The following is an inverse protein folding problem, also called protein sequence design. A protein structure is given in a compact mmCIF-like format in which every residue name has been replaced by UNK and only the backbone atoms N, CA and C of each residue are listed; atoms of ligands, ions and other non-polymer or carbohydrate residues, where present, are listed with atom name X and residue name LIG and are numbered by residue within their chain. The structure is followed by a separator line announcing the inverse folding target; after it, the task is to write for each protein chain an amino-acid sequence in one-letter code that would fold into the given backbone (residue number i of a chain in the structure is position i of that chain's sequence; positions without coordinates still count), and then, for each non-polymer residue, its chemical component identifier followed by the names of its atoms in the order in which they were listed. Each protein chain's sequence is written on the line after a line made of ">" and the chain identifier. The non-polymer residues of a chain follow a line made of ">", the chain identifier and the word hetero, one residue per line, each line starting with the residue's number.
data_IF_296229873644
#
_entry.id   IF_296229873644
#
_cell.length_a   1.000
_cell.length_b   1.000
_cell.length_c   1.000
_cell.angle_alpha   90.00
_cell.angle_beta   90.00
_cell.angle_gamma   90.00
#
_symmetry.space_group_name_H-M   'P 1'
#
loop_
_entity.id
_entity.type
_entity.pdbx_description
1 polymer ?
#
# COMPACT_ATOMS: atom_id res chain seq x y z
N UNK A 1 -0.35 -30.67 -4.21
CA UNK A 1 -1.01 -30.83 -5.75
C UNK A 1 -1.60 -29.52 -5.27
N UNK A 2 -1.73 -28.77 -5.59
CA UNK A 2 -2.04 -27.44 -6.38
C UNK A 2 -3.77 -27.21 -6.58
N UNK A 3 -4.04 -25.77 -5.69
CA UNK A 3 -5.17 -25.59 -5.45
C UNK A 3 -5.18 -24.13 -6.13
N UNK A 4 -4.11 -23.50 -6.33
CA UNK A 4 -3.94 -22.38 -6.66
C UNK A 4 -3.68 -21.67 -8.42
N UNK A 5 -3.84 -22.37 -8.80
CA UNK A 5 -3.77 -21.98 -10.20
C UNK A 5 -4.89 -22.02 -11.29
N UNK A 6 -6.34 -22.11 -10.31
CA UNK A 6 -7.75 -21.94 -10.81
C UNK A 6 -8.42 -20.75 -10.52
N UNK A 7 -8.01 -20.11 -9.82
CA UNK A 7 -8.50 -18.98 -9.14
C UNK A 7 -8.34 -17.79 -10.32
N UNK A 8 -6.98 -17.34 -10.51
CA UNK A 8 -6.59 -16.81 -11.62
C UNK A 8 -7.32 -16.74 -13.40
N UNK A 9 -7.65 -17.67 -13.38
CA UNK A 9 -7.96 -18.35 -15.04
C UNK A 9 -9.55 -18.09 -15.21
N UNK A 10 -10.45 -17.37 -14.30
CA UNK A 10 -11.94 -17.07 -14.57
C UNK A 10 -12.04 -15.71 -14.69
N UNK A 11 -11.17 -14.78 -14.04
CA UNK A 11 -11.04 -13.21 -14.08
C UNK A 11 -11.09 -12.69 -14.85
N UNK A 12 -10.02 -13.51 -16.14
CA UNK A 12 -9.91 -12.80 -17.27
C UNK A 12 -10.42 -12.22 -17.98
N UNK A 13 -11.73 -12.57 -17.98
CA UNK A 13 -12.57 -12.26 -19.15
C UNK A 13 -13.44 -10.83 -18.90
N UNK A 14 -13.05 -9.80 -18.40
CA UNK A 14 -13.42 -8.51 -18.12
C UNK A 14 -12.16 -7.28 -18.27
N UNK A 15 -10.98 -7.98 -18.09
CA UNK A 15 -9.89 -7.26 -18.20
C UNK A 15 -9.53 -6.15 -19.54
N UNK A 16 -9.63 -5.48 -19.67
CA UNK A 16 -9.23 -4.60 -20.90
C UNK A 16 -8.11 -5.45 -21.91
N UNK A 17 -8.47 -5.60 -23.64
CA UNK A 17 -7.56 -6.68 -24.38
C UNK A 17 -6.11 -6.02 -24.21
N UNK A 18 -5.84 -4.71 -24.05
CA UNK A 18 -4.32 -4.71 -23.53
C UNK A 18 -3.34 -4.96 -22.69
N UNK A 19 -4.31 -4.99 -21.27
CA UNK A 19 -3.81 -5.68 -20.13
C UNK A 19 -3.70 -7.23 -20.08
N UNK A 20 -4.43 -8.03 -21.19
CA UNK A 20 -4.30 -9.23 -21.44
C UNK A 20 -3.25 -9.62 -22.34
N UNK A 21 -3.05 -8.97 -23.54
CA UNK A 21 -1.70 -8.72 -24.10
C UNK A 21 -0.38 -8.51 -23.53
N UNK A 22 -0.67 -7.59 -22.67
CA UNK A 22 0.91 -7.20 -21.87
C UNK A 22 0.86 -8.35 -21.08
N UNK A 23 0.42 -9.01 -20.33
CA UNK A 23 0.75 -9.92 -19.07
C UNK A 23 0.64 -11.07 -19.79
N UNK A 24 0.13 -11.93 -21.04
CA UNK A 24 0.34 -13.22 -21.73
C UNK A 24 2.02 -12.52 -22.16
N UNK A 25 2.45 -11.78 -22.73
CA UNK A 25 3.82 -11.33 -23.04
C UNK A 25 4.70 -11.08 -22.14
N UNK A 26 4.18 -10.83 -20.74
CA UNK A 26 5.25 -10.46 -19.59
C UNK A 26 6.18 -11.30 -19.28
N UNK A 27 7.25 -10.70 -19.15
CA UNK A 27 8.77 -11.63 -18.93
C UNK A 27 8.22 -12.14 -17.49
N UNK A 28 8.62 -13.46 -17.31
CA UNK A 28 8.48 -14.20 -16.30
C UNK A 28 9.38 -15.27 -15.98
N UNK A 29 9.29 -15.93 -14.18
CA UNK A 29 10.07 -16.90 -14.13
C UNK A 29 11.38 -16.48 -13.29
N UNK A 30 12.42 -17.45 -14.85
CA UNK A 30 13.65 -17.50 -14.97
C UNK A 30 14.23 -16.35 -16.09
N UNK A 31 13.39 -15.61 -16.31
CA UNK A 31 13.62 -14.46 -17.47
C UNK A 31 14.27 -13.02 -16.47
N UNK A 32 15.31 -12.18 -17.27
CA UNK A 32 16.07 -11.45 -16.92
C UNK A 32 15.25 -10.33 -16.83
N UNK A 33 15.61 -9.51 -15.98
CA UNK A 33 15.13 -7.60 -16.16
C UNK A 33 16.19 -6.39 -16.27
N UNK A 34 16.75 -6.26 -16.83
CA UNK A 34 17.86 -5.18 -16.63
C UNK A 34 17.13 -4.04 -16.13
N UNK A 35 17.53 -3.44 -14.77
CA UNK A 35 17.44 -2.64 -13.79
C UNK A 35 18.75 -1.53 -14.30
N UNK A 36 18.62 -0.27 -13.66
CA UNK A 36 19.40 0.43 -14.23
C UNK A 36 20.92 0.37 -13.73
N UNK A 37 21.24 -0.16 -12.02
CA UNK A 37 21.84 -0.39 -11.29
C UNK A 37 22.25 -1.55 -11.32
N UNK A 38 21.52 -2.79 -12.19
CA UNK A 38 22.07 -4.17 -12.44
C UNK A 38 21.29 -5.17 -13.15
N UNK A 39 20.83 -6.34 -13.01
CA UNK A 39 20.10 -7.35 -13.86
C UNK A 39 19.41 -8.25 -12.36
N UNK A 40 18.45 -8.74 -12.71
CA UNK A 40 17.51 -9.52 -11.72
C UNK A 40 16.55 -10.31 -12.66
N UNK A 41 16.75 -11.63 -11.84
CA UNK A 41 15.49 -12.97 -12.70
C UNK A 41 14.22 -12.02 -11.77
N UNK A 42 12.84 -11.99 -12.85
CA UNK A 42 11.66 -11.82 -12.38
C UNK A 42 11.41 -12.34 -11.52
N UNK A 43 11.79 -13.63 -10.91
CA UNK A 43 11.44 -14.14 -9.88
C UNK A 43 11.83 -13.55 -8.86
N UNK A 44 13.32 -13.42 -8.77
CA UNK A 44 14.48 -12.89 -7.39
C UNK A 44 13.34 -11.27 -6.89
N UNK A 45 13.10 -10.48 -8.21
CA UNK A 45 12.72 -8.99 -8.21
C UNK A 45 11.23 -9.61 -7.35
N UNK A 46 10.44 -10.63 -7.63
CA UNK A 46 9.03 -10.75 -6.99
C UNK A 46 9.20 -11.20 -5.42
N UNK A 47 10.26 -12.01 -5.14
CA UNK A 47 10.58 -11.99 -4.09
C UNK A 47 11.77 -10.87 -3.19
N UNK A 48 12.37 -10.21 -4.22
CA UNK A 48 12.63 -8.66 -3.53
C UNK A 48 11.29 -7.71 -2.88
N UNK A 49 10.68 -8.02 -3.61
CA UNK A 49 9.34 -7.07 -3.50
C UNK A 49 8.55 -7.78 -2.47
N UNK A 50 8.26 -8.51 -1.86
CA UNK A 50 7.82 -9.98 -1.60
C UNK A 50 8.52 -9.81 -0.07
N UNK A 51 9.72 -9.30 -0.18
CA UNK A 51 10.18 -8.43 1.35
C UNK A 51 10.16 -7.90 2.21
N UNK A 52 9.29 -6.56 1.50
CA UNK A 52 8.70 -5.24 2.02
C UNK A 52 8.30 -5.71 3.49
N UNK A 53 8.21 -4.99 4.44
CA UNK A 53 7.34 -4.85 6.07
C UNK A 53 6.12 -4.04 5.59
N UNK A 54 5.52 -4.06 4.18
CA UNK A 54 4.36 -3.38 3.99
C UNK A 54 3.60 -3.71 2.93
N UNK A 55 2.02 -3.62 2.70
CA UNK A 55 1.66 -3.88 1.37
C UNK A 55 2.01 -2.87 -0.04
N UNK A 56 1.83 -3.20 -0.89
CA UNK A 56 2.51 -1.99 -1.83
C UNK A 56 1.39 -2.05 -3.15
N UNK A 57 0.90 -1.23 -4.04
CA UNK A 57 0.05 -1.09 -4.58
C UNK A 57 0.26 -0.14 -5.93
N UNK A 58 0.35 -0.30 -6.76
CA UNK A 58 1.25 0.75 -7.87
C UNK A 58 -0.21 0.83 -8.77
N UNK A 59 0.21 2.08 -9.31
CA UNK A 59 -0.87 2.88 -10.54
C UNK A 59 0.35 3.74 -11.51
N UNK A 60 -0.27 3.46 -12.87
CA UNK A 60 0.61 3.75 -13.74
C UNK A 60 0.07 5.63 -13.84
N UNK A 61 0.46 6.54 -15.24
CA UNK A 61 0.19 7.42 -14.98
C UNK A 61 -1.15 8.09 -15.30
N UNK A 62 -1.86 6.98 -15.55
CA UNK A 62 -3.51 7.28 -15.86
C UNK A 62 -4.19 6.96 -15.13
N UNK A 63 -3.69 6.10 -13.59
CA UNK A 63 -3.80 6.16 -12.19
C UNK A 63 -4.89 4.73 -12.76
N UNK A 64 -4.07 3.41 -13.51
CA UNK A 64 -4.91 2.43 -13.80
C UNK A 64 -4.13 1.23 -13.16
N UNK A 65 -4.43 0.16 -12.09
CA UNK A 65 -3.53 -0.36 -11.50
C UNK A 65 -2.99 -1.55 -12.02
N UNK A 66 -1.49 -1.81 -11.77
CA UNK A 66 -0.54 -2.36 -12.36
C UNK A 66 0.25 -3.38 -11.25
N UNK A 67 0.29 -3.37 -10.19
CA UNK A 67 0.84 -4.14 -9.37
C UNK A 67 0.30 -4.45 -7.95
N UNK A 68 0.11 -5.33 -7.56
CA UNK A 68 0.07 -5.70 -5.66
C UNK A 68 0.51 -6.49 -5.37
N UNK A 69 1.35 -6.01 -3.54
CA UNK A 69 2.01 -6.90 -2.71
C UNK A 69 0.78 -7.14 -1.66
N UNK A 70 0.80 -7.68 -0.99
CA UNK A 70 -0.02 -7.92 0.43
C UNK A 70 0.66 -8.03 1.63
N UNK A 71 0.53 -7.63 2.23
CA UNK A 71 1.17 -7.58 3.70
C UNK A 71 0.26 -8.78 4.53
N UNK A 72 1.31 -9.72 5.14
CA UNK A 72 0.85 -10.75 5.63
C UNK A 72 0.11 -10.64 6.93
N UNK A 73 -1.66 -11.23 7.06
CA UNK A 73 -2.59 -10.89 7.97
C UNK A 73 -3.42 -9.60 7.57
N UNK A 74 -3.48 -9.40 6.42
CA UNK A 74 -4.46 -7.99 5.58
C UNK A 74 -5.32 -9.06 5.07
N UNK A 75 -6.81 -9.13 4.74
CA UNK A 75 -7.73 -9.21 4.00
C UNK A 75 -8.30 -8.52 3.25
N UNK A 76 -7.55 -8.12 2.09
CA UNK A 76 -7.88 -7.01 1.06
C UNK A 76 -7.85 -7.73 -0.33
N UNK A 77 -8.86 -7.35 -1.03
CA UNK A 77 -8.83 -7.60 -2.60
C UNK A 77 -8.32 -7.01 -3.82
N UNK A 78 -7.37 -6.93 -4.07
CA UNK A 78 -6.63 -5.84 -5.06
C UNK A 78 -7.46 -5.44 -5.93
N UNK A 79 -8.14 -4.50 -7.08
CA UNK A 79 -8.50 -4.18 -7.73
C UNK A 79 -8.21 -5.21 -8.99
N UNK A 80 -8.54 -5.33 -10.18
CA UNK A 80 -8.32 -5.66 -11.66
C UNK A 80 -7.35 -4.83 -11.95
N UNK A 81 -6.44 -5.53 -13.01
CA UNK A 81 -5.28 -5.05 -13.47
C UNK A 81 -6.03 -3.87 -14.60
N UNK A 82 -5.27 -2.50 -14.57
CA UNK A 82 -6.48 -1.61 -15.41
C UNK A 82 -7.76 -1.03 -14.73
N UNK A 83 -7.78 -1.09 -13.48
CA UNK A 83 -8.83 -0.69 -13.01
C UNK A 83 -8.17 0.89 -12.99
N UNK A 84 -9.09 1.70 -12.17
CA UNK A 84 -8.58 3.02 -12.39
C UNK A 84 -8.52 3.26 -10.43
N UNK A 85 -7.22 3.83 -10.01
CA UNK A 85 -7.26 3.69 -8.70
C UNK A 85 -8.66 4.75 -7.52
N UNK A 86 -9.49 5.51 -8.57
CA UNK A 86 -11.01 5.52 -7.50
C UNK A 86 -11.59 4.38 -7.60
N UNK A 87 -11.55 3.46 -8.29
CA UNK A 87 -12.42 2.08 -7.90
C UNK A 87 -12.15 1.49 -6.14
N UNK A 88 -11.21 2.23 -6.09
CA UNK A 88 -10.98 1.64 -4.30
C UNK A 88 -11.56 1.91 -3.90
N UNK A 89 -12.05 2.83 -3.72
CA UNK A 89 -13.67 3.43 -2.66
C UNK A 89 -14.50 3.17 -3.28
N UNK A 90 -14.84 3.05 -1.72
CA UNK A 90 -16.34 2.09 -1.39
C UNK A 90 -17.66 3.06 -1.56
N UNK A 91 -17.03 4.29 -1.25
CA UNK A 91 -18.30 5.46 -0.91
C UNK A 91 -18.10 6.77 -2.04
N UNK A 92 -18.58 7.69 -2.21
CA UNK A 92 -18.20 8.41 -3.29
C UNK A 92 -17.82 9.60 -2.59
N UNK A 93 -17.36 9.69 -1.08
CA UNK A 93 -16.73 10.36 -0.59
C UNK A 93 -14.95 9.71 -0.64
N UNK A 94 -14.92 8.76 -0.24
CA UNK A 94 -13.93 8.09 -1.28
C UNK A 94 -13.32 8.08 -2.10
N UNK A 95 -13.88 7.81 -3.09
CA UNK A 95 -13.76 7.83 -4.56
C UNK A 95 -13.32 9.73 -4.86
N UNK A 96 -14.00 10.33 -4.45
CA UNK A 96 -13.43 11.78 -4.18
C UNK A 96 -12.07 11.88 -3.55
N UNK A 97 -11.57 11.82 -2.80
CA UNK A 97 -10.65 11.74 -1.88
C UNK A 97 -9.46 11.22 -2.78
N UNK A 98 -10.10 9.91 -3.41
CA UNK A 98 -8.63 9.26 -4.25
C UNK A 98 -8.43 10.46 -5.35
N UNK A 99 -9.36 10.58 -5.93
CA UNK A 99 -9.27 11.46 -7.13
C UNK A 99 -8.53 12.83 -6.73
N UNK A 100 -8.74 13.34 -5.80
CA UNK A 100 -7.87 14.26 -5.05
C UNK A 100 -6.61 13.86 -4.48
N UNK A 101 -5.92 12.51 -4.07
CA UNK A 101 -5.00 12.19 -4.16
C UNK A 101 -4.52 12.16 -5.29
N UNK A 102 -4.91 11.62 -6.26
CA UNK A 102 -4.48 11.44 -7.63
C UNK A 102 -4.17 12.50 -8.33
N UNK A 103 -4.92 14.27 -8.49
CA UNK A 103 -4.74 15.39 -8.63
C UNK A 103 -3.44 16.14 -8.14
N UNK A 104 -3.43 15.55 -6.82
CA UNK A 104 -2.54 16.35 -5.85
C UNK A 104 -0.76 15.96 -6.48
N UNK A 105 -0.39 14.77 -6.40
CA UNK A 105 0.19 13.81 -6.85
C UNK A 105 0.81 13.99 -8.24
N UNK A 106 -0.38 13.66 -9.32
CA UNK A 106 0.08 13.71 -10.63
C UNK A 106 0.28 15.46 -10.99
N UNK A 107 0.01 16.14 -10.73
CA UNK A 107 0.55 17.87 -10.96
C UNK A 107 1.31 18.13 -10.35
N UNK A 108 1.88 17.23 -9.20
CA UNK A 108 3.56 17.66 -8.46
C UNK A 108 3.34 18.95 -7.36
N UNK A 109 1.96 19.25 -7.05
CA UNK A 109 1.52 20.03 -6.18
C UNK A 109 1.92 19.47 -4.99
N UNK A 110 2.16 18.06 -4.81
CA UNK A 110 2.99 17.64 -3.78
C UNK A 110 4.06 16.44 -3.78
N UNK A 111 4.64 15.34 -3.15
CA UNK A 111 5.34 14.25 -3.76
C UNK A 111 5.08 13.28 -2.98
N UNK A 112 4.24 13.38 -1.73
CA UNK A 112 3.57 12.40 -0.86
C UNK A 112 2.52 12.68 -0.04
N UNK A 113 1.69 11.88 0.36
CA UNK A 113 0.51 12.08 1.39
C UNK A 113 0.13 10.98 2.35
N UNK A 114 0.04 11.01 3.55
CA UNK A 114 -0.29 10.05 4.53
C UNK A 114 -1.03 10.25 5.24
N UNK A 115 -1.62 9.21 5.14
CA UNK A 115 -3.31 8.72 6.22
C UNK A 115 -3.17 7.85 6.73
N UNK A 116 -4.06 8.14 8.06
CA UNK A 116 -3.69 7.07 8.86
C UNK A 116 -5.17 5.82 9.44
N UNK A 117 -4.82 5.21 9.47
CA UNK A 117 -5.91 3.69 9.94
C UNK A 117 -6.97 4.26 11.19
N UNK A 118 -8.30 4.68 11.28
CA UNK A 118 -8.79 4.50 12.13
C UNK A 118 -8.88 3.55 13.24
N UNK A 119 -8.68 2.11 12.76
CA UNK A 119 -8.38 1.21 13.59
C UNK A 119 -7.18 0.99 14.03
N UNK A 120 -5.85 2.16 14.42
CA UNK A 120 -5.28 2.15 15.25
C UNK A 120 -5.32 1.57 16.78
N UNK A 121 -4.08 0.95 17.02
CA UNK A 121 -4.18 1.15 18.13
C UNK A 121 -3.01 1.32 19.15
N UNK A 122 -2.70 1.01 20.46
CA UNK A 122 -1.35 1.55 20.92
C UNK A 122 -0.04 0.25 20.15
N UNK A 123 -0.43 -0.90 20.42
CA UNK A 123 0.68 -1.62 19.41
C UNK A 123 0.57 -1.81 17.87
N UNK A 124 -0.41 -0.76 17.24
CA UNK A 124 -0.17 -1.57 15.92
C UNK A 124 -0.86 0.51 15.01
N UNK A 125 0.33 0.85 14.42
CA UNK A 125 0.05 2.14 14.24
C UNK A 125 0.32 2.26 12.12
N UNK A 126 -0.83 1.65 11.42
CA UNK A 126 -0.87 1.51 10.52
C UNK A 126 -0.87 3.21 9.76
N UNK A 127 -0.38 2.98 8.67
CA UNK A 127 0.22 4.08 7.80
C UNK A 127 -0.17 4.42 6.57
N UNK A 128 -1.10 4.78 5.40
CA UNK A 128 -1.32 4.58 4.07
C UNK A 128 -0.43 6.11 3.74
N UNK A 129 1.00 6.01 2.86
CA UNK A 129 1.33 6.85 1.84
C UNK A 129 1.10 6.65 0.64
N UNK A 130 0.70 7.71 -0.07
CA UNK A 130 0.41 7.25 -1.66
C UNK A 130 2.01 8.27 -2.26
N UNK A 131 2.46 7.85 -2.87
CA UNK A 131 3.54 8.90 -2.98
C UNK A 131 3.69 8.32 -4.82
N UNK A 132 4.23 9.80 -5.51
CA UNK A 132 4.27 10.03 -6.65
C UNK A 132 5.36 9.45 -7.14
N UNK A 133 5.31 9.16 -8.51
CA UNK A 133 6.53 8.49 -9.13
C UNK A 133 6.72 9.04 -10.32
N UNK A 134 7.55 9.61 -10.24
CA UNK A 134 8.91 9.95 -11.59
C UNK A 134 9.71 9.49 -12.23
N UNK A 135 9.66 9.42 -13.79
CA UNK A 135 10.87 8.70 -15.02
C UNK A 135 12.20 9.53 -14.59
N UNK A 136 12.58 9.14 -15.03
CA UNK A 136 14.25 9.78 -15.64
C UNK A 136 14.19 11.14 -15.96
N UNK A 137 13.43 11.42 -16.78
CA UNK A 137 13.17 13.15 -17.25
C UNK A 137 12.42 14.02 -16.34
N UNK A 138 11.87 13.31 -15.23
CA UNK A 138 10.79 13.99 -14.00
C UNK A 138 9.72 14.60 -14.43
N UNK A 139 9.13 13.32 -15.36
CA UNK A 139 8.16 13.49 -15.86
C UNK A 139 7.04 12.46 -14.98
N UNK A 140 5.57 12.58 -14.62
CA UNK A 140 4.89 11.90 -13.52
C UNK A 140 4.82 10.55 -14.62
N UNK A 141 5.16 9.53 -13.41
CA UNK A 141 5.02 8.06 -14.06
C UNK A 141 4.00 7.30 -13.37
N UNK A 142 3.20 7.70 -12.47
CA UNK A 142 2.15 7.12 -11.77
C UNK A 142 2.42 7.20 -10.41
N UNK A 143 1.64 6.57 -9.56
CA UNK A 143 1.81 5.97 -7.74
C UNK A 143 2.09 5.52 -7.38
N UNK A 144 2.53 4.82 -6.28
CA UNK A 144 2.70 3.66 -5.06
C UNK A 144 2.02 4.32 -3.83
N UNK A 145 1.10 3.33 -3.62
CA UNK A 145 0.66 3.13 -2.12
C UNK A 145 1.38 2.41 -1.47
N UNK A 146 1.84 2.56 -0.35
CA UNK A 146 2.45 1.37 0.77
C UNK A 146 1.49 1.62 1.91
N UNK A 147 1.38 0.42 2.58
CA UNK A 147 0.45 0.61 3.50
C UNK A 147 1.28 -0.26 4.87
N UNK A 148 1.24 0.69 5.63
CA UNK A 148 2.84 -0.27 6.83
C UNK A 148 2.57 -0.04 7.77
N UNK A 149 2.40 -0.95 8.90
CA UNK A 149 2.80 -0.83 10.41
C UNK A 149 4.04 -0.18 10.76
N UNK A 150 4.21 1.29 11.56
CA UNK A 150 4.78 1.90 11.78
C UNK A 150 5.65 1.84 13.29
N UNK A 151 4.67 0.87 14.03
CA UNK A 151 4.98 1.49 15.53
C UNK A 151 6.01 0.21 16.00
N UNK A 152 6.34 -0.96 15.40
CA UNK A 152 7.54 -1.86 15.41
C UNK A 152 8.95 -0.97 15.63
N UNK A 153 8.83 0.49 14.16
CA UNK A 153 9.58 0.98 14.34
C UNK A 153 10.06 2.24 15.22
N UNK A 154 9.20 2.64 15.81
CA UNK A 154 8.76 3.96 17.09
C UNK A 154 9.16 2.88 18.38
N UNK A 155 8.36 1.72 18.57
CA UNK A 155 9.16 1.20 19.58
C UNK A 155 10.77 0.66 19.58
N UNK A 156 11.37 -0.02 18.42
CA UNK A 156 12.65 0.38 18.03
C UNK A 156 13.61 1.45 18.81
N UNK A 157 12.91 2.70 18.11
CA UNK A 157 13.80 4.03 18.29
C UNK A 157 13.87 4.36 20.10
N UNK A 158 12.07 4.38 20.41
CA UNK A 158 12.02 4.17 21.98
C UNK A 158 12.81 3.73 22.82
N UNK A 159 13.08 2.46 22.50
CA UNK A 159 14.21 1.62 23.05
C UNK A 159 15.19 1.88 22.91
N UNK A 160 15.93 1.71 21.83
CA UNK A 160 17.59 2.55 21.64
C UNK A 160 18.16 4.08 21.86
N UNK A 161 16.53 5.05 22.69
CA UNK A 161 17.14 6.31 22.83
C UNK A 161 16.64 6.62 24.32
N UNK A 162 16.32 5.15 24.88
CA UNK A 162 15.79 5.73 26.11
C UNK A 162 14.60 6.94 26.18
N UNK A 163 14.11 7.08 25.16
CA UNK A 163 12.95 7.98 25.36
C UNK A 163 11.39 7.25 25.51
N UNK A 164 10.34 8.26 25.61
CA UNK A 164 9.16 7.51 26.02
C UNK A 164 8.28 8.93 25.25
N UNK A 165 6.72 7.78 24.96
CA UNK A 165 5.81 9.00 24.04
C UNK A 165 5.06 9.33 25.45
N UNK A 166 4.73 10.84 25.69
CA UNK A 166 3.49 11.52 26.04
C UNK A 166 2.77 12.00 25.47
N UNK A 167 1.22 11.97 26.32
CA UNK A 167 0.37 12.73 25.04
C UNK A 167 0.21 13.92 25.68
N UNK A 168 0.01 14.63 24.21
CA UNK A 168 -0.05 16.37 23.95
C UNK A 168 -1.39 16.56 23.99
N UNK A 169 -2.11 17.14 25.53
CA UNK A 169 -3.25 17.51 26.00
C UNK A 169 -4.04 18.65 24.65
N UNK A 170 -2.93 19.05 24.21
CA UNK A 170 -3.51 20.34 23.03
C UNK A 170 -3.75 20.03 21.43
N UNK A 171 -3.25 18.80 21.57
CA UNK A 171 -3.84 18.30 20.15
C UNK A 171 -4.60 17.29 19.88
N UNK A 172 -5.78 17.43 19.51
CA UNK A 172 -6.77 17.29 19.35
C UNK A 172 -7.07 15.79 17.81
N UNK A 173 -6.14 15.92 17.35
CA UNK A 173 -5.81 15.27 15.91
C UNK A 173 -5.80 13.44 16.21
N UNK A 174 -5.18 13.23 17.36
CA UNK A 174 -5.06 11.86 18.22
C UNK A 174 -6.03 11.16 19.04
N UNK A 175 -7.33 12.22 18.92
CA UNK A 175 -8.83 11.66 19.84
C UNK A 175 -9.26 10.64 19.68
N UNK A 176 -9.38 10.23 18.08
CA UNK A 176 -10.10 8.60 17.89
C UNK A 176 -8.59 7.77 17.92
N UNK A 177 -7.47 7.73 17.87
CA UNK A 177 -6.57 6.96 18.18
C UNK A 177 -6.43 6.70 19.61
N UNK A 178 -6.46 7.73 20.75
CA UNK A 178 -6.78 7.48 22.02
C UNK A 178 -8.03 7.10 22.38
N UNK A 179 -9.28 6.90 21.85
CA UNK A 179 -10.27 6.34 21.79
C UNK A 179 -10.26 4.75 21.67
N UNK A 180 -9.60 4.70 21.26
CA UNK A 180 -9.08 3.31 20.82
C UNK A 180 -8.51 2.27 21.32
N UNK A 181 -7.08 2.98 21.97
CA UNK A 181 -6.49 2.52 22.98
C UNK A 181 -7.24 2.78 24.63
N UNK A 182 -7.79 3.29 24.99
CA UNK A 182 -8.92 3.06 26.24
C UNK A 182 -9.53 1.64 26.18
N UNK A 183 -10.33 1.03 24.88
CA UNK A 183 -10.89 0.39 24.61
C UNK A 183 -10.06 -1.01 24.51
N UNK A 184 -8.70 -1.10 24.38
CA UNK A 184 -7.97 -2.07 24.34
C UNK A 184 -7.76 -2.46 25.54
N UNK A 185 -7.15 -1.20 26.40
CA UNK A 185 -7.31 -1.11 27.82
C UNK A 185 -7.75 -1.68 28.92
N UNK A 186 -9.04 -1.73 28.75
CA UNK A 186 -10.72 -2.48 29.47
C UNK A 186 -10.99 -3.66 28.90
N UNK A 187 -10.77 -3.94 27.69
CA UNK A 187 -10.69 -5.61 27.29
C UNK A 187 -9.39 -6.38 27.50
N UNK A 188 -8.07 -5.78 27.80
CA UNK A 188 -7.39 -6.61 28.56
C UNK A 188 -7.74 -6.89 30.05
N UNK A 189 -8.04 -6.05 30.80
CA UNK A 189 -8.48 -6.48 32.15
C UNK A 189 -9.27 -7.23 32.41
N UNK A 190 -10.02 -8.45 31.48
CA UNK A 190 -11.22 -9.29 31.67
C UNK A 190 -10.40 -10.72 31.32
N UNK A 191 -9.27 -10.66 30.97
CA UNK A 191 -8.15 -11.80 31.19
C UNK A 191 -7.11 -12.25 32.02
N UNK A 192 -7.65 -11.98 33.58
CA UNK A 192 -6.83 -12.20 35.00
C UNK A 192 -7.89 -12.88 35.65
#
# INVERSE_FOLDING_TARGET
>A
MSSSTCFFICEVSEMNKNWIENYKNAAQGNDYVKLNAGLMKVKDLDNYLSSFPSSLLSFNKTGEFTYYKQLPGMNYTPPELGENITSLGQTESEKKQLEEVFHKLSTGKTKELHFVDQTNTQKRFMVDTYRAIFDKDHHFAGINETVQDIYPLVEYYLKETGQKLVDDPKNTNGEVYRKNQKIDAESGASEL
#
